data_IF_912015574378
#
_entry.id   IF_912015574378
#
_cell.length_a   1.000
_cell.length_b   1.000
_cell.length_c   1.000
_cell.angle_alpha   90.00
_cell.angle_beta   90.00
_cell.angle_gamma   90.00
#
_symmetry.space_group_name_H-M   'P 1'
#
loop_
_entity.id
_entity.type
_entity.pdbx_description
1 polymer ?
#
# COMPACT_ATOMS: atom_id res chain seq x y z
N UNK A 1 2.34 0.56 -14.20
CA UNK A 1 3.44 -0.17 -13.10
C UNK A 1 4.24 -0.55 -13.56
N UNK A 2 5.47 0.16 -12.90
CA UNK A 2 7.30 -0.78 -13.10
C UNK A 2 7.40 -1.48 -11.58
N UNK A 3 7.76 -2.89 -12.06
CA UNK A 3 8.18 -3.91 -11.18
C UNK A 3 9.71 -3.32 -10.72
N UNK A 4 10.02 -3.03 -9.42
CA UNK A 4 11.49 -3.12 -9.65
C UNK A 4 12.31 -3.74 -8.73
N UNK A 5 13.17 -3.78 -8.80
CA UNK A 5 13.99 -4.93 -8.87
C UNK A 5 15.69 -4.25 -7.97
N UNK A 6 16.06 -5.13 -7.25
CA UNK A 6 17.58 -4.60 -6.12
C UNK A 6 18.52 -3.43 -7.52
N UNK A 7 19.07 -4.51 -8.91
CA UNK A 7 19.91 -4.29 -10.01
C UNK A 7 19.28 -2.50 -10.33
N UNK A 8 17.37 -2.27 -10.34
CA UNK A 8 17.67 -0.79 -10.87
C UNK A 8 17.79 0.21 -10.00
N UNK A 9 17.97 -0.07 -8.47
CA UNK A 9 18.62 0.88 -7.50
C UNK A 9 19.97 1.12 -7.73
N UNK A 10 20.80 0.22 -8.11
CA UNK A 10 22.36 -0.06 -7.82
C UNK A 10 22.87 0.86 -8.72
N UNK A 11 22.41 1.94 -9.33
CA UNK A 11 23.55 2.96 -9.64
C UNK A 11 23.46 3.89 -8.75
N UNK A 12 22.81 3.97 -7.59
CA UNK A 12 22.98 5.26 -6.29
C UNK A 12 23.84 4.47 -5.35
N UNK A 13 24.61 3.58 -5.37
CA UNK A 13 25.06 2.61 -4.17
C UNK A 13 26.11 3.62 -3.24
N UNK A 14 26.92 4.76 -4.22
CA UNK A 14 27.78 5.60 -3.77
C UNK A 14 27.00 7.03 -3.71
N UNK A 15 25.58 7.65 -3.79
CA UNK A 15 24.95 8.30 -3.72
C UNK A 15 23.78 8.38 -3.17
N UNK A 16 23.15 9.58 -2.39
CA UNK A 16 21.95 9.39 -2.12
C UNK A 16 20.70 9.10 -3.16
N UNK A 17 20.15 8.31 -2.94
CA UNK A 17 18.76 8.02 -3.99
C UNK A 17 17.76 8.79 -3.51
N UNK A 18 17.27 9.78 -4.41
CA UNK A 18 15.79 10.32 -3.91
C UNK A 18 14.79 9.16 -4.83
N UNK A 19 14.11 8.82 -4.27
CA UNK A 19 12.52 8.22 -5.15
C UNK A 19 11.03 8.99 -4.40
N UNK A 20 9.89 8.89 -5.75
CA UNK A 20 8.80 9.49 -4.89
C UNK A 20 8.04 8.35 -3.55
N UNK A 21 7.34 8.79 -3.11
CA UNK A 21 6.93 7.88 -1.77
C UNK A 21 5.96 6.48 -2.06
N UNK A 22 5.51 6.21 -3.93
CA UNK A 22 4.97 5.45 -4.14
C UNK A 22 6.28 4.19 -4.55
N UNK A 23 7.22 5.03 -5.15
CA UNK A 23 8.09 3.60 -5.14
C UNK A 23 8.74 3.32 -4.25
N UNK A 24 9.10 3.99 -3.12
CA UNK A 24 9.70 3.63 -1.84
C UNK A 24 8.28 2.09 -1.47
N UNK A 25 7.29 2.62 -1.48
CA UNK A 25 6.81 1.51 -0.93
C UNK A 25 6.58 0.06 -1.35
N UNK A 26 7.16 0.55 -3.07
CA UNK A 26 6.94 -1.00 -3.92
C UNK A 26 8.74 -1.37 -3.37
N UNK A 27 9.79 -0.66 -3.05
CA UNK A 27 11.11 -0.69 -2.94
C UNK A 27 11.25 -1.80 -1.13
N UNK A 28 10.26 -1.08 -0.35
CA UNK A 28 10.20 -1.59 0.75
C UNK A 28 11.91 -2.56 1.71
N UNK A 29 11.27 -3.66 0.67
CA UNK A 29 12.13 -5.29 0.82
C UNK A 29 13.65 -5.29 0.47
N UNK A 30 13.63 -4.31 -0.09
CA UNK A 30 15.20 -3.88 -0.98
C UNK A 30 15.85 -2.84 -1.43
N UNK A 31 14.75 -1.84 -0.74
CA UNK A 31 15.63 -0.63 -1.26
C UNK A 31 16.82 -0.52 -0.07
N UNK A 32 17.87 0.36 -0.85
CA UNK A 32 19.27 0.43 0.14
C UNK A 32 19.14 1.33 0.88
N UNK A 33 20.08 1.86 1.77
CA UNK A 33 19.96 2.58 3.25
C UNK A 33 20.53 3.67 3.05
N UNK A 34 20.74 4.43 1.47
CA UNK A 34 20.71 5.32 1.42
C UNK A 34 19.64 6.02 0.15
N UNK A 35 18.37 5.30 0.95
CA UNK A 35 17.41 5.51 -0.07
C UNK A 35 16.69 6.89 0.91
N UNK A 36 16.08 7.60 0.31
CA UNK A 36 15.14 8.69 1.08
C UNK A 36 14.07 8.48 0.11
N UNK A 37 12.49 8.80 0.57
CA UNK A 37 11.63 10.11 -0.27
C UNK A 37 11.03 11.03 0.89
N UNK A 38 10.36 12.40 -0.03
CA UNK A 38 10.32 13.24 0.44
C UNK A 38 8.52 12.39 1.22
N UNK A 39 7.59 12.34 2.61
CA UNK A 39 6.85 11.85 3.13
C UNK A 39 5.41 13.13 2.77
N UNK A 40 4.06 12.48 1.90
CA UNK A 40 3.86 13.79 1.64
C UNK A 40 2.23 12.99 2.18
N UNK A 41 1.59 14.36 2.99
CA UNK A 41 -0.04 14.46 3.80
C UNK A 41 -0.84 14.71 2.96
N UNK A 42 -1.57 13.99 2.75
CA UNK A 42 -3.36 14.83 2.05
C UNK A 42 -4.49 14.82 3.21
N UNK A 43 -5.02 16.20 3.14
CA UNK A 43 -5.74 16.88 4.02
C UNK A 43 -6.95 16.94 3.20
N UNK A 44 -8.05 15.84 3.44
CA UNK A 44 -9.24 16.01 2.94
C UNK A 44 -10.31 17.12 3.33
N UNK A 45 -11.23 18.16 2.75
CA UNK A 45 -11.99 18.95 3.16
C UNK A 45 -12.92 18.25 4.16
N UNK A 46 -13.87 18.86 4.93
CA UNK A 46 -14.48 18.42 5.92
C UNK A 46 -15.66 17.94 5.32
N UNK A 47 -16.25 19.02 4.49
CA UNK A 47 -17.43 18.40 3.50
C UNK A 47 -17.04 17.15 2.51
N UNK A 48 -15.79 16.96 1.96
CA UNK A 48 -15.46 15.77 0.88
C UNK A 48 -15.57 14.70 1.74
N UNK A 49 -15.78 14.86 3.33
CA UNK A 49 -15.09 13.17 4.30
C UNK A 49 -16.61 12.65 4.45
N UNK A 50 -17.60 13.66 4.74
CA UNK A 50 -18.72 12.73 4.67
C UNK A 50 -19.43 12.03 3.86
N UNK A 51 -19.56 12.75 2.80
CA UNK A 51 -20.25 11.75 1.75
C UNK A 51 -19.32 10.95 0.98
N UNK A 52 -18.08 11.46 1.08
CA UNK A 52 -16.87 10.14 0.47
C UNK A 52 -16.93 8.94 1.50
N UNK A 53 -17.30 9.21 2.62
CA UNK A 53 -17.41 8.09 3.66
C UNK A 53 -18.56 7.11 3.77
N UNK A 54 -19.56 7.83 3.19
CA UNK A 54 -20.58 7.66 2.81
C UNK A 54 -20.97 6.76 1.75
N UNK A 55 -20.16 7.04 0.63
CA UNK A 55 -20.62 6.13 -0.62
C UNK A 55 -19.51 5.18 -0.57
N UNK A 56 -17.92 5.35 0.20
CA UNK A 56 -17.50 3.92 0.62
C UNK A 56 -17.86 2.61 1.17
N UNK A 57 -19.16 3.34 2.34
CA UNK A 57 -19.73 2.45 3.12
C UNK A 57 -21.13 1.62 2.12
N UNK A 58 -21.75 2.53 1.45
CA UNK A 58 -22.28 1.80 0.49
C UNK A 58 -21.85 0.91 -0.69
N UNK A 59 -20.95 1.00 -0.74
CA UNK A 59 -20.03 -0.14 -2.09
C UNK A 59 -19.50 -1.09 -0.98
N UNK A 60 -20.49 -1.87 -1.09
CA UNK A 60 -20.38 -3.35 -0.12
C UNK A 60 -19.57 -4.30 -1.55
N UNK A 61 -18.03 -4.49 -1.67
CA UNK A 61 -17.19 -5.58 -2.35
C UNK A 61 -18.61 -6.83 -2.90
N UNK A 62 -18.72 -6.92 -3.65
CA UNK A 62 -19.46 -8.06 -4.24
C UNK A 62 -18.34 -9.39 -4.07
N UNK A 63 -18.96 -10.07 -2.91
CA UNK A 63 -18.62 -11.11 -2.36
C UNK A 63 -17.32 -11.79 -1.16
N UNK A 64 -17.27 -11.71 -0.40
CA UNK A 64 -17.21 -13.10 -0.04
C UNK A 64 -17.96 -14.09 1.37
N UNK A 65 -18.89 -14.91 1.29
CA UNK A 65 -19.46 -15.16 2.00
C UNK A 65 -18.37 -16.44 2.63
N UNK A 66 -18.25 -15.93 4.20
CA UNK A 66 -17.43 -16.61 5.09
C UNK A 66 -18.36 -18.19 4.83
N UNK A 67 -18.37 -19.19 4.47
CA UNK A 67 -18.85 -20.45 5.06
C UNK A 67 -18.44 -20.91 6.20
N UNK A 68 -19.16 -21.24 7.45
CA UNK A 68 -18.90 -22.12 8.62
C UNK A 68 -18.40 -23.06 8.49
N UNK A 69 -17.29 -23.37 9.08
CA UNK A 69 -16.73 -24.73 9.42
C UNK A 69 -17.24 -25.26 9.89
N UNK A 70 -18.37 -27.03 9.52
CA UNK A 70 -19.03 -27.83 10.12
C UNK A 70 -17.99 -28.29 10.92
N UNK A 71 -18.02 -28.37 12.59
CA UNK A 71 -17.19 -28.93 13.57
C UNK A 71 -17.39 -30.12 13.16
N UNK A 72 -16.32 -30.71 13.83
CA UNK A 72 -16.12 -32.18 13.77
C UNK A 72 -16.33 -32.97 14.88
N UNK A 73 -17.42 -33.49 15.26
CA UNK A 73 -18.03 -34.56 16.45
C UNK A 73 -17.33 -35.40 16.34
N UNK A 74 -15.80 -35.52 17.34
CA UNK A 74 -15.44 -36.75 17.46
C UNK A 74 -16.06 -37.53 18.88
N UNK A 75 -16.85 -38.90 18.26
CA UNK A 75 -16.77 -39.90 19.24
C UNK A 75 -15.59 -40.67 19.75
#
# INVERSE_FOLDING_TARGET
HYDYRPQDLAFAADAPLLMTEKDAVKCVGFAPANAWFVPVSARVAPAIDDELLTWIRQRRPAGTAVSPRRGKKSG
#
